data_IF_396987207049
#
_entry.id   IF_396987207049
#
_cell.length_a   1.000
_cell.length_b   1.000
_cell.length_c   1.000
_cell.angle_alpha   90.00
_cell.angle_beta   90.00
_cell.angle_gamma   90.00
#
_symmetry.space_group_name_H-M   'P 1'
#
loop_
_entity.id
_entity.type
_entity.pdbx_description
1 polymer ?
#
# COMPACT_ATOMS: atom_id res chain seq x y z
N UNK A 1 -2.31 2.50 -3.96
CA UNK A 1 -1.96 3.28 -3.65
C UNK A 1 -1.88 2.54 -2.04
N UNK A 2 -1.02 3.27 -0.97
CA UNK A 2 -0.87 2.81 0.22
C UNK A 2 -1.68 3.43 1.47
N UNK A 3 -1.68 2.88 2.67
CA UNK A 3 -2.79 3.76 3.53
C UNK A 3 -2.22 5.11 3.90
N UNK A 4 -3.02 5.87 3.86
CA UNK A 4 -2.47 7.08 4.30
C UNK A 4 -1.86 8.05 3.02
N UNK A 5 -1.50 7.33 1.85
CA UNK A 5 -1.21 7.76 0.55
C UNK A 5 -2.03 8.94 -0.07
N UNK A 6 -1.80 9.92 -0.67
CA UNK A 6 -2.71 10.81 -1.01
C UNK A 6 -1.95 11.39 -2.53
N UNK A 7 -3.18 11.15 -3.99
CA UNK A 7 -2.99 11.14 -5.19
C UNK A 7 -3.70 12.06 -6.01
N UNK A 8 -3.45 13.22 -6.22
CA UNK A 8 -4.41 13.81 -7.09
C UNK A 8 -4.81 13.58 -8.58
N UNK A 9 -5.88 13.41 -8.90
CA UNK A 9 -6.39 13.08 -10.16
C UNK A 9 -6.08 14.45 -11.24
N UNK A 10 -6.24 14.00 -12.28
CA UNK A 10 -6.50 15.27 -13.30
C UNK A 10 -6.86 14.63 -14.42
N UNK A 11 -8.01 15.31 -15.10
CA UNK A 11 -8.99 15.33 -15.97
C UNK A 11 -8.77 16.50 -17.36
N UNK A 12 -8.17 15.67 -18.02
CA UNK A 12 -7.77 16.43 -19.31
C UNK A 12 -9.17 16.52 -20.37
N UNK A 13 -8.47 17.79 -20.79
CA UNK A 13 -9.43 18.27 -22.48
C UNK A 13 -10.77 18.40 -21.85
N UNK A 14 -11.02 19.18 -20.87
CA UNK A 14 -12.53 19.40 -20.53
C UNK A 14 -12.36 20.67 -19.56
N UNK A 15 -13.18 22.03 -20.15
CA UNK A 15 -13.38 23.26 -19.91
C UNK A 15 -14.38 23.31 -19.07
N UNK A 16 -15.25 22.24 -18.53
CA UNK A 16 -16.47 22.35 -17.10
C UNK A 16 -15.79 21.21 -15.89
N UNK A 17 -16.88 22.16 -15.06
CA UNK A 17 -16.80 21.68 -13.90
C UNK A 17 -16.23 19.82 -14.04
N UNK A 18 -15.81 19.34 -13.05
CA UNK A 18 -15.77 17.93 -12.65
C UNK A 18 -16.54 17.77 -10.74
N UNK A 19 -17.30 16.95 -11.35
CA UNK A 19 -17.54 16.24 -10.15
C UNK A 19 -17.19 15.04 -9.49
N UNK A 20 -16.81 15.01 -8.51
CA UNK A 20 -15.65 13.55 -7.86
C UNK A 20 -16.53 12.58 -7.25
N UNK A 21 -16.63 11.38 -6.99
CA UNK A 21 -17.06 10.61 -5.90
C UNK A 21 -16.68 9.34 -5.66
N UNK A 22 -16.29 8.00 -4.48
CA UNK A 22 -16.22 7.37 -4.45
C UNK A 22 -17.05 6.70 -4.04
N UNK A 23 -16.56 5.11 -4.91
CA UNK A 23 -18.14 4.25 -4.65
C UNK A 23 -17.44 3.01 -3.09
N UNK A 24 -16.48 3.23 -2.53
CA UNK A 24 -16.05 3.11 -1.04
C UNK A 24 -15.17 4.14 -0.40
N UNK A 25 -15.99 5.28 0.06
CA UNK A 25 -15.29 6.10 0.84
C UNK A 25 -14.28 5.95 2.00
N UNK A 26 -14.91 4.20 3.32
CA UNK A 26 -13.80 4.09 4.13
C UNK A 26 -12.46 3.32 3.59
N UNK A 27 -12.58 2.98 2.28
CA UNK A 27 -11.25 2.56 1.22
C UNK A 27 -10.53 3.85 0.87
N UNK A 28 -10.99 4.83 0.02
CA UNK A 28 -10.62 5.80 -0.71
C UNK A 28 -11.74 7.24 -0.53
N UNK A 29 -11.44 8.18 -0.10
CA UNK A 29 -12.04 9.25 -0.45
C UNK A 29 -11.94 10.38 -1.28
N UNK A 30 -12.38 10.86 -2.11
CA UNK A 30 -11.84 12.27 -3.17
C UNK A 30 -12.38 13.44 -2.68
N UNK A 31 -11.45 14.65 -2.53
CA UNK A 31 -12.40 15.81 -2.37
C UNK A 31 -12.69 16.49 -3.70
N UNK A 32 -13.07 17.60 -3.81
CA UNK A 32 -13.57 18.41 -5.01
C UNK A 32 -12.82 18.93 -5.62
N UNK A 33 -11.37 19.02 -5.21
CA UNK A 33 -10.44 19.26 -6.04
C UNK A 33 -9.65 17.62 -6.65
N UNK A 34 -10.53 17.13 -6.66
CA UNK A 34 -9.69 15.79 -7.29
C UNK A 34 -8.51 14.96 -6.58
N UNK A 35 -8.19 15.49 -5.44
CA UNK A 35 -7.23 14.99 -4.06
C UNK A 35 -8.09 13.40 -3.55
N UNK A 36 -7.47 12.42 -4.06
CA UNK A 36 -7.64 11.19 -3.51
C UNK A 36 -6.89 10.62 -2.38
N UNK A 37 -7.66 10.27 -1.24
CA UNK A 37 -6.90 9.96 0.17
C UNK A 37 -7.36 8.96 0.42
N UNK A 38 -6.27 7.95 0.83
CA UNK A 38 -6.59 6.38 1.26
C UNK A 38 -6.66 5.73 2.76
N UNK A 39 -7.88 5.68 2.98
CA UNK A 39 -8.27 5.08 4.28
C UNK A 39 -7.76 3.99 5.11
N UNK A 40 -8.58 3.07 3.68
CA UNK A 40 -8.63 1.24 4.84
C UNK A 40 -8.24 0.73 3.68
N UNK A 41 -7.52 -0.58 3.81
CA UNK A 41 -7.22 -1.96 2.73
C UNK A 41 -8.75 -1.82 1.78
N UNK A 42 -8.29 -1.80 0.62
CA UNK A 42 -9.49 -2.77 -0.03
C UNK A 42 -9.25 -1.79 -1.36
N UNK A 43 -10.70 -2.27 -2.00
CA UNK A 43 -10.82 -1.77 -3.62
C UNK A 43 -11.91 -0.63 -3.79
N UNK A 44 -12.09 0.46 -4.37
CA UNK A 44 -12.73 0.91 -4.72
C UNK A 44 -12.12 1.61 -5.94
N UNK A 45 -13.55 2.66 -6.55
CA UNK A 45 -13.49 3.09 -7.23
C UNK A 45 -13.41 4.74 -7.28
N UNK A 46 -12.71 5.66 -7.91
CA UNK A 46 -13.24 7.06 -7.90
C UNK A 46 -13.68 7.82 -8.91
N UNK A 47 -14.94 8.02 -9.10
CA UNK A 47 -15.63 8.42 -10.53
C UNK A 47 -15.47 10.06 -10.47
N UNK A 48 -15.00 10.38 -11.57
CA UNK A 48 -15.30 11.71 -12.31
C UNK A 48 -16.46 11.34 -13.27
N UNK A 49 -17.45 12.62 -12.76
CA UNK A 49 -18.39 12.82 -13.64
C UNK A 49 -18.21 14.35 -14.31
N UNK A 50 -18.48 14.20 -15.73
CA UNK A 50 -18.66 15.57 -15.93
C UNK A 50 -20.30 15.64 -17.07
N UNK A 51 -21.22 16.20 -16.60
CA UNK A 51 -22.66 16.08 -17.50
C UNK A 51 -22.79 14.66 -17.66
N UNK A 52 -23.17 13.51 -18.51
CA UNK A 52 -23.62 12.51 -18.64
C UNK A 52 -22.65 11.69 -18.69
N UNK A 53 -21.44 12.12 -18.76
CA UNK A 53 -20.50 11.26 -18.87
C UNK A 53 -19.46 10.60 -17.11
N UNK A 54 -18.79 9.42 -17.48
CA UNK A 54 -18.48 9.07 -16.05
C UNK A 54 -17.03 8.33 -15.99
N UNK A 55 -16.10 8.94 -15.73
CA UNK A 55 -14.79 8.19 -15.91
C UNK A 55 -14.21 7.44 -14.68
N UNK A 56 -14.13 6.38 -14.68
CA UNK A 56 -13.88 5.40 -13.56
C UNK A 56 -12.00 4.96 -13.48
N UNK A 57 -11.65 5.88 -12.38
CA UNK A 57 -10.54 5.21 -11.78
C UNK A 57 -10.01 4.33 -10.19
N UNK A 58 -9.99 2.54 -10.84
CA UNK A 58 -9.63 1.80 -10.09
C UNK A 58 -9.19 1.90 -8.94
N UNK A 59 -8.91 2.17 -7.59
CA UNK A 59 -8.51 2.48 -6.16
C UNK A 59 -7.65 1.14 -6.01
N UNK A 60 -6.95 0.99 -5.41
CA UNK A 60 -6.58 -0.44 -4.55
C UNK A 60 -5.24 -0.06 -3.39
N UNK A 61 -6.08 -0.21 -2.28
CA UNK A 61 -5.64 0.47 -0.84
C UNK A 61 -4.66 -1.02 -0.32
N UNK A 62 -3.38 -1.03 0.03
CA UNK A 62 -3.20 -1.77 0.38
C UNK A 62 -2.00 -1.29 1.93
N UNK A 63 -1.74 -2.21 2.76
CA UNK A 63 -0.45 -1.94 3.79
C UNK A 63 -0.36 -3.58 4.55
N UNK A 64 1.06 -2.88 4.94
CA UNK A 64 1.30 -4.11 5.94
C UNK A 64 0.29 -4.80 7.42
N UNK A 65 0.72 -5.61 7.55
CA UNK A 65 -0.02 -6.25 8.83
C UNK A 65 0.57 -5.71 10.11
N UNK A 66 2.13 -5.92 9.48
CA UNK A 66 3.29 -5.11 10.76
C UNK A 66 4.48 -4.02 10.45
N UNK A 67 4.50 -3.03 10.52
CA UNK A 67 5.26 -1.95 10.28
C UNK A 67 6.61 -2.34 10.82
N UNK A 68 6.49 -2.72 12.12
CA UNK A 68 7.61 -3.12 13.12
C UNK A 68 7.48 -3.89 13.88
N UNK A 69 8.66 -4.78 13.73
CA UNK A 69 8.49 -6.01 14.43
C UNK A 69 10.04 -6.44 15.66
N UNK A 70 9.89 -6.65 16.37
CA UNK A 70 10.77 -6.86 17.50
C UNK A 70 10.93 -8.85 17.44
N UNK A 71 12.58 -9.24 17.08
CA UNK A 71 12.30 -10.73 17.21
C UNK A 71 13.90 -11.12 17.66
N UNK A 72 13.61 -12.19 18.32
CA UNK A 72 14.84 -12.94 18.41
C UNK A 72 15.52 -13.63 17.56
N UNK A 73 17.18 -14.10 17.63
CA UNK A 73 17.96 -14.52 16.78
C UNK A 73 17.15 -16.14 16.33
N UNK A 74 17.01 -16.66 15.52
CA UNK A 74 16.08 -17.66 15.21
C UNK A 74 14.86 -17.67 14.96
N UNK A 75 13.95 -16.58 15.72
CA UNK A 75 12.73 -16.48 15.00
C UNK A 75 12.31 -16.18 13.70
N UNK A 76 11.01 -16.69 13.74
CA UNK A 76 9.95 -16.83 12.23
C UNK A 76 8.98 -15.93 12.52
N UNK A 77 8.88 -14.90 11.46
CA UNK A 77 7.30 -14.59 11.24
C UNK A 77 7.18 -14.17 10.06
N UNK A 78 5.66 -14.38 9.96
CA UNK A 78 4.78 -14.14 8.55
C UNK A 78 4.53 -12.89 8.12
N UNK A 79 4.99 -11.74 7.46
CA UNK A 79 4.96 -10.97 6.69
C UNK A 79 3.73 -10.58 6.11
N UNK A 80 2.56 -10.35 6.34
CA UNK A 80 1.32 -10.02 5.12
C UNK A 80 0.85 -8.79 5.15
N UNK A 81 0.59 -8.71 3.41
CA UNK A 81 -0.13 -7.60 2.98
C UNK A 81 -1.35 -7.64 2.48
N UNK A 82 -2.08 -6.54 3.39
CA UNK A 82 -3.53 -6.28 3.51
C UNK A 82 -4.04 -5.96 2.24
N UNK A 83 -5.32 -6.49 2.22
CA UNK A 83 -6.00 -5.73 0.78
C UNK A 83 -5.51 -6.62 -0.13
N UNK A 84 -6.05 -5.80 -1.79
CA UNK A 84 -6.51 -6.65 -3.07
C UNK A 84 -5.15 -6.95 -4.18
N UNK A 85 -4.36 -7.64 -2.85
CA UNK A 85 -2.83 -8.11 -4.06
C UNK A 85 -2.72 -9.25 -4.98
N UNK A 86 -2.35 -9.26 -5.84
CA UNK A 86 -1.94 -10.63 -6.72
C UNK A 86 -0.51 -10.83 -6.31
N UNK A 87 0.09 -10.36 -6.53
CA UNK A 87 1.48 -10.61 -6.61
C UNK A 87 2.75 -9.54 -5.61
N UNK A 88 3.44 -10.11 -4.79
CA UNK A 88 4.64 -9.31 -3.65
C UNK A 88 5.88 -10.20 -4.10
N UNK A 89 6.76 -8.98 -4.39
CA UNK A 89 8.14 -8.99 -4.12
C UNK A 89 8.66 -8.70 -2.67
N UNK A 90 9.80 -9.50 -2.21
CA UNK A 90 9.93 -9.12 -0.90
C UNK A 90 11.96 -9.10 -1.19
N UNK A 91 12.02 -7.96 -0.01
CA UNK A 91 13.51 -8.01 -0.59
C UNK A 91 14.00 -7.02 0.93
N UNK A 92 15.06 -8.35 1.98
CA UNK A 92 16.01 -7.41 3.12
C UNK A 92 17.11 -6.43 2.70
N UNK A 93 16.67 -5.22 2.89
CA UNK A 93 17.82 -4.17 3.36
C UNK A 93 19.36 -5.36 3.72
N UNK A 94 19.51 -5.80 4.59
CA UNK A 94 20.17 -6.69 4.86
C UNK A 94 19.93 -8.10 5.79
N UNK A 95 20.48 -8.79 4.66
CA UNK A 95 20.34 -10.51 4.88
C UNK A 95 21.07 -11.25 5.99
N UNK A 96 22.00 -10.27 6.59
CA UNK A 96 22.83 -11.06 7.62
C UNK A 96 22.00 -10.65 8.64
N UNK A 97 21.21 -9.44 9.38
CA UNK A 97 20.13 -9.26 9.85
C UNK A 97 18.86 -10.34 10.25
N UNK A 98 18.09 -9.87 9.10
CA UNK A 98 17.00 -10.94 8.76
C UNK A 98 17.01 -11.32 7.15
N UNK A 99 16.50 -12.41 6.67
CA UNK A 99 15.92 -12.72 5.21
C UNK A 99 14.31 -12.73 5.33
N UNK A 100 13.92 -12.74 4.21
CA UNK A 100 12.91 -12.75 3.75
C UNK A 100 12.40 -13.68 2.58
N UNK A 101 11.58 -15.03 2.37
CA UNK A 101 10.93 -15.81 1.53
C UNK A 101 10.26 -14.95 0.92
N UNK A 102 9.81 -15.26 -0.58
CA UNK A 102 9.21 -15.40 -1.92
C UNK A 102 7.91 -14.55 -1.29
N UNK A 103 6.98 -15.89 -0.44
CA UNK A 103 6.25 -16.16 0.41
C UNK A 103 5.82 -15.02 1.66
N UNK A 104 7.06 -13.99 2.23
CA UNK A 104 6.91 -13.27 3.35
C UNK A 104 6.90 -13.98 4.56
N UNK A 105 7.86 -14.88 4.60
CA UNK A 105 8.29 -15.58 5.70
C UNK A 105 9.78 -14.90 6.27
N UNK A 106 9.72 -13.95 7.25
CA UNK A 106 10.93 -13.56 7.76
C UNK A 106 11.69 -14.74 8.72
N UNK A 107 13.06 -14.41 8.26
CA UNK A 107 14.05 -15.33 9.25
C UNK A 107 14.72 -13.83 10.33
N UNK A 108 14.64 -14.29 11.49
CA UNK A 108 15.63 -13.68 12.63
C UNK A 108 17.00 -14.09 12.51
N UNK A 109 18.43 -13.75 12.07
CA UNK A 109 19.41 -14.57 12.13
C UNK A 109 20.50 -13.66 13.18
N UNK A 110 20.92 -12.38 13.06
CA UNK A 110 21.74 -11.89 13.69
C UNK A 110 21.08 -10.55 14.59
N UNK A 111 21.49 -10.20 16.24
CA UNK A 111 21.01 -8.96 16.25
C UNK A 111 21.27 -7.83 15.33
N UNK A 112 20.02 -6.88 15.50
CA UNK A 112 20.50 -5.45 14.66
C UNK A 112 19.10 -5.12 14.20
N UNK A 113 19.41 -3.94 13.40
CA UNK A 113 18.42 -3.25 12.96
C UNK A 113 18.04 -3.61 11.22
N UNK A 114 17.44 -3.58 10.51
CA UNK A 114 17.01 -4.25 8.88
C UNK A 114 15.72 -3.81 8.46
N UNK A 115 15.54 -3.56 7.52
CA UNK A 115 14.29 -3.03 6.52
C UNK A 115 13.92 -4.26 5.71
N UNK A 116 12.34 -4.85 5.68
CA UNK A 116 11.78 -5.27 4.67
C UNK A 116 11.16 -4.65 4.17
N UNK A 117 11.36 -5.08 2.44
CA UNK A 117 10.36 -4.04 1.60
C UNK A 117 9.68 -4.87 0.88
N UNK A 118 8.75 -4.85 1.02
CA UNK A 118 7.62 -5.85 0.12
C UNK A 118 7.09 -4.54 -1.31
N UNK A 119 7.59 -4.87 -2.34
CA UNK A 119 7.18 -4.19 -3.55
C UNK A 119 5.50 -4.82 -4.17
N UNK A 120 4.74 -4.26 -4.34
CA UNK A 120 3.53 -4.65 -4.93
C UNK A 120 3.28 -3.67 -5.71
N UNK A 121 3.59 -3.50 -7.19
CA UNK A 121 3.09 -2.92 -8.62
C UNK A 121 3.99 -1.96 -8.68
N UNK A 122 4.78 -1.58 -8.06
CA UNK A 122 5.89 -0.38 -7.92
C UNK A 122 5.82 -0.11 -6.64
N UNK A 123 4.67 -0.22 -5.95
CA UNK A 123 4.47 0.14 -4.28
C UNK A 123 5.30 -0.03 -3.23
N UNK A 124 6.37 0.52 -2.77
CA UNK A 124 6.95 0.09 -1.91
C UNK A 124 6.08 -0.14 -0.24
N UNK A 125 6.31 -1.22 0.34
CA UNK A 125 6.12 -0.93 1.75
C UNK A 125 7.10 -1.62 2.41
N UNK A 126 7.16 -0.81 3.73
CA UNK A 126 8.34 -1.55 4.28
C UNK A 126 8.22 -1.14 6.04
N UNK A 127 8.51 -2.58 6.26
CA UNK A 127 8.45 -3.29 7.56
C UNK A 127 9.96 -3.49 8.16
N UNK A 128 10.30 -2.62 9.40
CA UNK A 128 11.24 -2.26 10.25
C UNK A 128 11.12 -3.79 10.96
N UNK A 129 12.59 -3.89 11.25
CA UNK A 129 12.83 -5.97 11.74
C UNK A 129 13.89 -5.63 13.04
N UNK A 130 13.95 -5.69 14.78
CA UNK A 130 14.59 -4.98 15.12
C UNK A 130 15.11 -6.41 15.37
N UNK A 131 15.97 -6.92 15.67
CA UNK A 131 16.70 -8.48 16.03
C UNK A 131 17.14 -8.26 17.43
N UNK A 132 16.92 -8.39 18.78
CA UNK A 132 17.75 -8.09 19.66
C UNK A 132 17.39 -9.87 20.63
#
# INVERSE_FOLDING_TARGET
>A
MTKGEEVKLFVYGINKRVSFYSTNFRVAGVNINGKVTAYQTGKAFIIAKVDNKKLKCRVKVIDLNKKNLKLKPGDKYRLRIKGPVLFASYKSSNPEVATVSIFGKIKAKKPGRTKIIANVKGKKLVCIVTVR
#
